data_IF_945902162859
#
_entry.id   IF_945902162859
#
_cell.length_a   1.000
_cell.length_b   1.000
_cell.length_c   1.000
_cell.angle_alpha   90.00
_cell.angle_beta   90.00
_cell.angle_gamma   90.00
#
_symmetry.space_group_name_H-M   'P 1'
#
loop_
_entity.id
_entity.type
_entity.pdbx_description
1 polymer ?
#
# COMPACT_ATOMS: atom_id res chain seq x y z
N UNK A 1 -15.55 -10.25 -3.90
CA UNK A 1 -14.58 -9.27 -3.35
C UNK A 1 -14.45 -9.55 -1.71
N UNK A 2 -13.60 -10.23 -1.37
CA UNK A 2 -13.18 -10.78 0.00
C UNK A 2 -11.88 -10.41 0.27
N UNK A 3 -10.84 -9.80 -0.32
CA UNK A 3 -9.53 -9.80 0.01
C UNK A 3 -9.26 -9.29 0.37
N UNK A 4 -9.69 -7.81 1.49
CA UNK A 4 -9.14 -7.36 2.51
C UNK A 4 -10.49 -6.88 3.61
N UNK A 5 -10.62 -7.04 4.69
CA UNK A 5 -11.40 -6.43 5.76
C UNK A 5 -10.87 -5.23 6.09
N UNK A 6 -11.46 -4.29 6.19
CA UNK A 6 -11.10 -2.83 6.57
C UNK A 6 -11.98 -2.94 8.19
N UNK A 7 -10.79 -2.57 8.81
CA UNK A 7 -11.58 -2.30 10.45
C UNK A 7 -11.10 -0.51 11.05
N UNK A 8 -10.41 -0.10 10.14
CA UNK A 8 -9.96 1.38 10.65
C UNK A 8 -11.30 2.25 9.89
N UNK A 9 -11.80 3.23 10.77
CA UNK A 9 -12.57 4.16 10.50
C UNK A 9 -11.67 5.84 9.78
N UNK A 10 -10.35 5.65 10.04
CA UNK A 10 -9.50 6.69 9.73
C UNK A 10 -8.56 6.51 8.70
N UNK A 11 -8.50 5.37 8.14
CA UNK A 11 -7.57 5.44 6.93
C UNK A 11 -8.31 4.13 6.67
N UNK A 12 -8.62 5.04 4.99
CA UNK A 12 -9.21 3.72 4.18
C UNK A 12 -8.86 3.30 2.71
N UNK A 13 -8.56 2.63 2.62
CA UNK A 13 -8.01 1.23 1.39
C UNK A 13 -8.63 2.15 0.24
N UNK A 14 -8.16 2.86 -1.33
CA UNK A 14 -8.25 3.64 -2.13
C UNK A 14 -8.69 4.75 -1.81
N UNK A 15 -8.15 5.45 -0.38
CA UNK A 15 -7.99 6.79 -0.26
C UNK A 15 -6.94 7.45 -1.12
N UNK A 16 -7.06 8.81 -0.81
CA UNK A 16 -5.63 9.31 -1.38
C UNK A 16 -5.14 10.04 -0.51
N UNK A 17 -3.57 10.18 -0.86
CA UNK A 17 -2.88 10.73 0.26
C UNK A 17 -2.78 12.63 0.47
N UNK A 18 -2.63 12.63 1.52
CA UNK A 18 -2.56 14.25 1.67
C UNK A 18 -1.27 14.76 2.34
N UNK A 19 -0.33 15.53 1.23
CA UNK A 19 -0.05 16.38 0.40
C UNK A 19 -0.34 15.89 -0.40
N UNK A 20 -0.50 16.28 -2.04
CA UNK A 20 -0.48 15.81 -3.02
C UNK A 20 1.07 16.35 -3.49
N UNK A 21 1.51 15.05 -4.17
CA UNK A 21 3.02 15.56 -4.74
C UNK A 21 3.40 16.69 -5.20
N UNK A 22 4.39 17.89 -4.88
CA UNK A 22 4.87 19.40 -5.54
C UNK A 22 5.84 19.07 -6.12
N UNK A 23 6.13 19.82 -7.26
CA UNK A 23 7.77 20.52 -8.05
C UNK A 23 8.33 21.22 -6.80
N UNK A 24 9.61 20.44 -7.06
CA UNK A 24 10.53 21.12 -5.65
C UNK A 24 9.77 21.50 -4.15
N UNK A 25 8.73 20.61 -4.07
CA UNK A 25 7.93 20.39 -2.88
C UNK A 25 8.83 19.35 -1.65
N UNK A 26 8.30 19.55 -0.63
CA UNK A 26 8.70 18.44 0.42
C UNK A 26 8.53 17.30 0.18
N UNK A 27 9.54 16.32 0.46
CA UNK A 27 9.26 14.67 0.34
C UNK A 27 8.24 14.19 1.63
N UNK A 28 7.39 12.97 1.41
CA UNK A 28 6.49 12.69 2.40
C UNK A 28 6.63 11.17 2.52
N UNK A 29 7.17 10.86 3.87
CA UNK A 29 7.19 9.33 3.77
C UNK A 29 5.64 8.50 4.74
N UNK A 30 5.35 7.78 4.04
CA UNK A 30 4.44 6.86 4.49
C UNK A 30 4.87 5.45 5.07
N UNK A 31 4.61 5.49 6.48
CA UNK A 31 5.53 4.43 7.40
C UNK A 31 4.31 3.03 7.05
N UNK A 32 4.47 2.08 6.90
CA UNK A 32 3.70 0.96 6.42
C UNK A 32 4.31 -0.23 7.25
N UNK A 33 3.71 -1.18 7.82
CA UNK A 33 3.98 -2.02 8.33
C UNK A 33 3.06 -3.70 7.92
N UNK A 34 3.69 -4.59 7.46
CA UNK A 34 2.79 -5.61 7.42
C UNK A 34 3.21 -6.79 8.36
N UNK A 35 2.45 -7.60 9.06
CA UNK A 35 2.67 -8.61 10.15
C UNK A 35 1.55 -9.48 10.08
N UNK A 36 1.90 -10.60 10.73
CA UNK A 36 1.26 -11.91 11.00
C UNK A 36 0.56 -12.00 12.18
N UNK A 37 -0.64 -11.81 12.41
CA UNK A 37 -1.38 -12.15 13.84
C UNK A 37 -2.60 -13.25 13.73
N UNK A 38 -2.03 -14.12 14.44
CA UNK A 38 -2.77 -15.84 13.78
C UNK A 38 -3.12 -15.98 12.64
N UNK A 39 -3.80 -15.98 11.99
CA UNK A 39 -3.99 -16.60 10.96
C UNK A 39 -4.18 -15.66 9.74
N UNK A 40 -4.04 -14.28 10.33
CA UNK A 40 -4.91 -12.88 9.47
C UNK A 40 -2.98 -12.36 8.90
N UNK A 41 -3.07 -11.84 8.03
CA UNK A 41 -2.32 -10.38 7.76
C UNK A 41 -2.93 -9.45 7.98
N UNK A 42 -1.97 -8.23 8.60
CA UNK A 42 -2.85 -7.31 8.71
C UNK A 42 -1.79 -6.08 8.35
N UNK A 43 -1.99 -4.84 8.32
CA UNK A 43 -2.33 -3.64 7.40
C UNK A 43 -1.93 -2.50 8.50
N UNK A 44 -1.05 -2.04 9.09
CA UNK A 44 -0.63 -1.19 9.79
C UNK A 44 -0.11 0.19 8.88
N UNK A 45 -0.83 1.61 8.97
CA UNK A 45 -0.26 2.62 8.30
C UNK A 45 0.33 3.81 9.31
N UNK A 46 1.39 4.48 9.88
CA UNK A 46 1.68 5.08 11.16
C UNK A 46 1.67 4.65 12.19
N UNK A 47 0.31 5.19 12.85
CA UNK A 47 -0.23 4.25 14.39
C UNK A 47 -1.33 3.28 14.15
N UNK A 48 -1.82 2.96 12.62
CA UNK A 48 -3.81 2.99 12.58
C UNK A 48 -3.46 1.75 12.33
N UNK A 49 -3.74 0.60 12.42
CA UNK A 49 -4.34 -0.58 12.19
C UNK A 49 -5.67 -0.45 11.07
N UNK A 50 -5.37 -0.63 9.85
CA UNK A 50 -5.88 -0.40 9.01
C UNK A 50 -7.16 -1.34 8.72
N UNK A 51 -6.45 -2.55 8.80
CA UNK A 51 -7.02 -3.87 8.41
C UNK A 51 -6.59 -4.96 8.26
N UNK A 52 -6.96 -6.26 7.49
CA UNK A 52 -6.28 -7.49 7.39
C UNK A 52 -6.71 -8.21 6.25
N UNK A 53 -5.89 -8.67 5.76
CA UNK A 53 -5.77 -9.82 4.52
C UNK A 53 -6.52 -11.43 5.24
N UNK A 54 -7.54 -12.37 5.36
CA UNK A 54 -7.72 -13.29 5.95
C UNK A 54 -6.68 -13.94 5.37
N UNK A 55 -6.08 -15.42 6.27
CA UNK A 55 -5.26 -16.20 6.29
C UNK A 55 -5.59 -17.04 5.18
N UNK A 56 -6.71 -17.64 4.97
CA UNK A 56 -7.24 -18.32 4.01
C UNK A 56 -7.16 -18.09 2.63
N UNK A 57 -6.95 -17.00 2.14
CA UNK A 57 -6.27 -16.40 0.90
C UNK A 57 -5.21 -16.71 0.66
N UNK A 58 -4.33 -17.71 1.79
CA UNK A 58 -2.93 -17.33 1.20
C UNK A 58 -2.60 -19.12 1.62
N UNK A 59 -2.18 -19.75 0.40
CA UNK A 59 -1.80 -21.31 0.21
C UNK A 59 -0.75 -20.93 0.66
N UNK A 60 -0.09 -19.76 0.23
CA UNK A 60 1.82 -19.95 1.17
C UNK A 60 2.54 -19.39 2.17
N UNK A 61 1.75 -18.55 2.44
CA UNK A 61 1.85 -17.23 3.41
C UNK A 61 1.30 -17.98 4.45
N UNK A 62 0.90 -18.60 5.09
CA UNK A 62 0.18 -19.33 6.04
C UNK A 62 1.17 -19.63 7.15
N UNK A 63 2.26 -19.36 6.79
CA UNK A 63 3.34 -19.92 8.24
C UNK A 63 4.29 -18.26 8.42
N UNK A 64 3.81 -17.70 7.47
CA UNK A 64 4.73 -16.54 7.25
C UNK A 64 5.62 -15.81 6.72
N UNK A 65 6.22 -14.88 6.00
CA UNK A 65 6.72 -14.72 4.45
C UNK A 65 8.36 -14.56 4.52
N UNK A 66 9.13 -15.21 4.28
CA UNK A 66 10.80 -15.84 3.65
C UNK A 66 11.08 -14.21 3.21
N UNK A 67 10.76 -13.66 2.46
CA UNK A 67 10.95 -12.11 1.85
C UNK A 67 9.55 -11.36 1.51
N UNK A 68 10.27 -10.13 1.58
CA UNK A 68 9.25 -8.39 1.60
C UNK A 68 10.00 -7.73 0.13
N UNK A 69 8.89 -7.49 -0.48
CA UNK A 69 9.34 -7.03 -1.86
C UNK A 69 8.80 -5.51 -2.19
N UNK A 70 8.84 -4.44 -2.18
CA UNK A 70 8.15 -3.00 -2.30
C UNK A 70 8.37 -2.64 -4.25
N UNK A 71 7.76 -1.76 -4.53
CA UNK A 71 7.74 -0.94 -5.74
C UNK A 71 7.00 -0.32 -5.82
N UNK A 72 7.37 0.52 -6.93
CA UNK A 72 6.21 1.29 -7.63
C UNK A 72 6.17 1.13 -8.96
N UNK A 73 5.15 1.07 -9.89
CA UNK A 73 5.00 0.96 -10.91
C UNK A 73 4.25 2.38 -11.48
N UNK A 74 4.77 3.19 -12.33
CA UNK A 74 4.52 4.19 -13.48
C UNK A 74 4.23 4.11 -14.73
N UNK A 75 2.99 4.34 -14.97
CA UNK A 75 2.58 3.99 -16.28
C UNK A 75 2.22 5.43 -17.16
N UNK A 76 3.07 5.15 -18.19
CA UNK A 76 2.94 6.12 -18.96
C UNK A 76 2.60 5.81 -20.31
N UNK A 77 0.87 5.93 -20.73
CA UNK A 77 0.31 5.50 -21.99
C UNK A 77 1.06 6.27 -23.17
N UNK A 78 1.51 7.31 -23.07
CA UNK A 78 1.71 7.96 -24.51
C UNK A 78 0.62 8.06 -25.14
N UNK A 79 -0.18 9.21 -24.42
CA UNK A 79 -1.24 9.33 -25.27
C UNK A 79 -1.15 10.90 -25.81
N UNK A 80 -1.17 11.50 -26.67
CA UNK A 80 -0.73 12.56 -27.27
C UNK A 80 0.16 12.75 -27.57
N UNK A 81 1.36 12.42 -27.58
CA UNK A 81 3.09 12.59 -27.54
C UNK A 81 3.69 13.74 -26.99
N UNK A 82 2.93 14.06 -26.13
CA UNK A 82 3.22 15.07 -25.06
C UNK A 82 4.08 14.41 -23.55
N UNK A 83 4.95 14.88 -23.15
CA UNK A 83 5.91 14.42 -21.97
C UNK A 83 6.66 14.85 -20.73
N UNK A 84 6.18 14.66 -19.88
CA UNK A 84 7.23 15.30 -18.61
C UNK A 84 8.22 14.35 -18.33
N UNK A 85 9.28 14.51 -18.83
CA UNK A 85 10.76 13.51 -18.04
C UNK A 85 9.99 13.64 -16.22
N UNK A 86 9.87 12.42 -15.68
CA UNK A 86 9.74 12.00 -14.39
C UNK A 86 11.24 11.80 -13.59
N UNK A 87 11.69 13.01 -12.51
CA UNK A 87 12.65 12.67 -11.63
C UNK A 87 12.20 11.97 -10.71
N UNK A 88 13.39 10.95 -10.42
CA UNK A 88 13.31 9.29 -9.37
C UNK A 88 13.86 10.10 -7.94
#
# INVERSE_FOLDING_TARGET
DHGFVQTSNVITVGGSLNPVSQYDGDQQELSMLIWKDGENWWLKIGDENVGYWPGNLFTSLGNGATAVKWGGEIVNKMTDGKHTTTDM
#
